data_IF_838389641754
#
_entry.id   IF_838389641754
#
_cell.length_a   1.000
_cell.length_b   1.000
_cell.length_c   1.000
_cell.angle_alpha   90.00
_cell.angle_beta   90.00
_cell.angle_gamma   90.00
#
_symmetry.space_group_name_H-M   'P 1'
#
loop_
_entity.id
_entity.type
_entity.pdbx_description
1 polymer ?
#
# COMPACT_ATOMS: atom_id res chain seq x y z
N UNK A 1 16.26 -29.13 6.71
CA UNK A 1 16.87 -27.95 7.35
C UNK A 1 18.23 -28.10 7.51
N UNK A 2 19.12 -28.00 7.32
CA UNK A 2 20.64 -28.25 7.51
C UNK A 2 21.29 -26.57 8.48
N UNK A 3 21.34 -26.68 9.44
CA UNK A 3 21.87 -25.73 10.45
C UNK A 3 21.47 -24.69 10.67
N UNK A 4 19.79 -25.17 10.78
CA UNK A 4 19.10 -23.92 11.38
C UNK A 4 18.37 -23.04 10.18
N UNK A 5 19.05 -23.73 8.73
CA UNK A 5 18.48 -22.83 7.26
C UNK A 5 17.53 -23.52 6.84
N UNK A 6 16.58 -23.50 5.82
CA UNK A 6 15.76 -24.38 5.34
C UNK A 6 16.00 -24.16 3.58
N UNK A 7 16.24 -25.18 3.20
CA UNK A 7 17.08 -25.14 1.71
C UNK A 7 15.74 -26.41 1.07
N UNK A 8 15.86 -26.01 -0.24
CA UNK A 8 14.96 -26.75 -1.45
C UNK A 8 15.94 -27.41 -2.48
N UNK A 9 15.59 -28.67 -2.63
CA UNK A 9 16.46 -29.53 -3.56
C UNK A 9 14.94 -29.89 -5.08
N UNK A 10 15.57 -29.90 -6.41
CA UNK A 10 14.64 -30.60 -7.13
C UNK A 10 14.52 -32.37 -6.73
N UNK A 11 13.63 -32.68 -7.88
CA UNK A 11 13.43 -34.36 -8.05
C UNK A 11 15.10 -34.73 -8.35
N UNK A 12 16.11 -34.46 -8.96
CA UNK A 12 17.53 -34.99 -9.48
C UNK A 12 18.46 -34.69 -7.78
N UNK A 13 17.68 -33.79 -7.16
CA UNK A 13 18.56 -34.00 -6.01
C UNK A 13 19.43 -32.55 -5.73
N UNK A 14 19.18 -31.76 -7.06
CA UNK A 14 20.09 -30.39 -7.47
C UNK A 14 19.51 -29.11 -6.50
N UNK A 15 20.15 -28.54 -5.57
CA UNK A 15 20.06 -27.20 -5.19
C UNK A 15 19.12 -26.26 -5.87
N UNK A 16 18.09 -25.68 -5.33
CA UNK A 16 17.52 -24.94 -5.75
C UNK A 16 17.59 -23.40 -5.44
N UNK A 17 17.55 -22.09 -6.37
CA UNK A 17 17.97 -20.78 -6.04
C UNK A 17 17.10 -20.50 -6.99
N UNK A 18 16.98 -19.05 -6.32
CA UNK A 18 15.96 -17.84 -7.10
C UNK A 18 14.56 -18.21 -6.02
N UNK A 19 13.64 -17.80 -7.03
CA UNK A 19 12.25 -18.07 -7.09
C UNK A 19 11.99 -19.64 -7.30
N UNK A 20 10.98 -20.16 -6.27
CA UNK A 20 10.64 -21.75 -5.67
C UNK A 20 9.16 -21.51 -5.89
N UNK A 21 8.39 -22.32 -6.17
CA UNK A 21 6.94 -22.57 -6.01
C UNK A 21 6.70 -24.31 -5.38
N UNK A 22 6.19 -23.75 -4.26
CA UNK A 22 6.17 -25.03 -3.41
C UNK A 22 5.13 -25.21 -2.10
N UNK A 23 4.35 -25.71 -2.71
CA UNK A 23 3.06 -26.04 -1.67
C UNK A 23 1.95 -24.84 -2.24
N UNK A 24 1.50 -24.05 -2.93
CA UNK A 24 0.69 -22.61 -3.38
C UNK A 24 1.17 -22.09 -2.93
N UNK A 25 2.53 -21.75 -2.25
CA UNK A 25 3.19 -20.43 -2.13
C UNK A 25 4.53 -20.23 -3.06
N UNK A 26 5.46 -18.97 -3.02
CA UNK A 26 6.65 -18.45 -3.56
C UNK A 26 7.27 -18.32 -2.41
N UNK A 27 8.88 -18.97 -3.00
CA UNK A 27 9.59 -18.75 -2.08
C UNK A 27 10.72 -18.44 -2.38
N UNK A 28 11.93 -17.76 -1.65
CA UNK A 28 13.15 -17.10 -2.80
C UNK A 28 14.21 -17.80 -1.72
N UNK A 29 15.40 -18.12 -2.36
CA UNK A 29 16.26 -19.00 -2.31
C UNK A 29 17.59 -18.00 -2.34
N UNK A 30 18.13 -17.57 -1.87
CA UNK A 30 19.54 -16.91 -1.97
C UNK A 30 20.39 -17.89 -3.04
N UNK A 31 21.69 -16.91 -3.45
CA UNK A 31 22.83 -17.83 -4.16
C UNK A 31 23.27 -19.04 -3.12
N UNK A 32 23.34 -19.12 -2.26
CA UNK A 32 23.82 -20.30 -0.93
C UNK A 32 22.40 -21.06 -1.45
N UNK A 33 21.53 -20.74 -1.99
CA UNK A 33 20.32 -22.08 -1.64
C UNK A 33 19.73 -21.54 -0.51
N UNK A 34 19.83 -21.00 0.67
CA UNK A 34 19.08 -20.94 1.48
C UNK A 34 18.11 -20.07 1.74
N UNK A 35 16.81 -20.29 1.93
CA UNK A 35 15.49 -19.42 1.71
C UNK A 35 15.75 -18.42 2.47
N UNK A 36 15.15 -17.23 2.32
CA UNK A 36 15.00 -15.93 2.36
C UNK A 36 13.89 -15.65 3.76
N UNK A 37 14.00 -14.34 4.24
CA UNK A 37 12.82 -13.95 5.20
C UNK A 37 12.62 -12.41 5.15
N UNK A 38 11.42 -11.94 5.41
CA UNK A 38 11.22 -10.51 5.77
C UNK A 38 11.22 -9.81 4.44
N UNK A 39 12.05 -8.63 4.39
CA UNK A 39 11.74 -7.87 3.41
C UNK A 39 13.08 -7.89 2.28
N UNK A 40 12.65 -7.97 0.83
CA UNK A 40 13.76 -8.70 -0.21
C UNK A 40 13.54 -7.75 -1.28
N UNK A 41 15.24 -7.62 -1.64
CA UNK A 41 14.64 -6.57 -2.79
C UNK A 41 15.43 -7.11 -4.26
N UNK A 42 14.84 -7.46 -5.52
CA UNK A 42 14.93 -8.48 -6.53
C UNK A 42 14.88 -7.44 -7.92
N UNK A 43 15.61 -7.09 -8.79
CA UNK A 43 15.68 -7.08 -9.98
C UNK A 43 15.21 -5.36 -9.64
N UNK A 44 15.10 -4.49 -8.98
CA UNK A 44 14.69 -3.27 -8.81
C UNK A 44 13.44 -3.38 -8.04
N UNK A 45 12.78 -4.50 -7.67
CA UNK A 45 11.30 -4.51 -6.78
C UNK A 45 11.40 -5.18 -5.14
N UNK A 46 10.64 -4.63 -4.99
CA UNK A 46 10.64 -4.87 -3.38
C UNK A 46 9.34 -5.79 -3.41
N UNK A 47 9.77 -7.19 -2.63
CA UNK A 47 9.18 -8.29 -1.88
C UNK A 47 9.14 -8.28 -0.41
N UNK A 48 8.14 -8.98 0.14
CA UNK A 48 8.19 -9.37 1.31
C UNK A 48 7.88 -10.97 1.91
N UNK A 49 8.93 -11.20 2.51
CA UNK A 49 8.96 -13.01 2.44
C UNK A 49 8.22 -13.10 4.23
N UNK A 50 7.34 -13.91 4.39
CA UNK A 50 6.97 -14.43 5.45
C UNK A 50 8.03 -14.48 6.58
N UNK A 51 7.70 -14.17 8.00
CA UNK A 51 9.17 -14.27 8.48
C UNK A 51 9.18 -15.48 9.44
N UNK A 52 7.99 -16.03 9.68
CA UNK A 52 7.89 -17.41 10.01
C UNK A 52 7.83 -18.60 9.17
N UNK A 53 7.59 -18.65 8.17
CA UNK A 53 7.53 -19.37 6.73
C UNK A 53 8.22 -19.06 5.86
N UNK A 54 8.73 -17.58 4.80
CA UNK A 54 8.94 -17.56 4.38
C UNK A 54 8.52 -17.41 3.34
N UNK A 55 7.22 -17.78 3.08
CA UNK A 55 6.35 -16.98 1.88
C UNK A 55 6.26 -16.01 1.30
N UNK A 56 6.33 -15.90 0.00
CA UNK A 56 5.43 -14.62 -0.63
C UNK A 56 5.03 -13.98 -0.52
N UNK A 57 4.71 -12.69 -0.07
CA UNK A 57 3.12 -11.81 0.86
C UNK A 57 2.34 -11.35 -0.60
N UNK A 58 1.54 -11.23 -0.79
CA UNK A 58 0.42 -10.96 -1.79
C UNK A 58 -0.58 -10.13 -0.98
N UNK A 59 -0.91 -8.84 -1.84
CA UNK A 59 -2.43 -8.09 -1.17
C UNK A 59 -1.58 -7.25 -0.41
N UNK A 60 -2.86 -6.75 1.10
CA UNK A 60 -2.54 -6.00 1.85
C UNK A 60 -1.64 -7.00 2.70
N UNK A 61 -0.97 -6.51 3.38
CA UNK A 61 0.23 -7.21 3.94
C UNK A 61 0.21 -6.09 5.28
N UNK A 62 -0.06 -6.07 6.60
CA UNK A 62 0.61 -5.77 7.58
C UNK A 62 1.84 -6.08 8.29
N UNK A 63 3.15 -4.72 8.49
CA UNK A 63 4.79 -5.35 8.53
C UNK A 63 5.01 -3.78 9.64
N UNK A 64 5.35 -4.79 10.98
CA UNK A 64 5.41 -4.01 11.88
C UNK A 64 4.34 -2.54 12.38
N UNK A 65 3.08 -2.68 12.14
CA UNK A 65 2.30 -1.93 12.35
C UNK A 65 1.87 -0.72 10.87
N UNK A 66 2.26 -0.84 9.77
CA UNK A 66 2.34 -0.45 8.36
C UNK A 66 2.01 -1.48 7.67
N UNK A 67 0.77 -0.56 6.88
CA UNK A 67 0.10 -1.33 5.93
C UNK A 67 0.65 -1.32 4.56
N UNK A 68 1.20 -2.35 4.11
CA UNK A 68 1.61 -2.25 2.67
C UNK A 68 0.78 -3.29 1.27
N UNK A 69 0.86 -2.70 0.05
CA UNK A 69 0.17 -3.73 -0.78
C UNK A 69 0.65 -4.28 -1.74
N UNK A 70 1.06 -5.60 -1.55
CA UNK A 70 2.03 -6.70 -2.58
C UNK A 70 0.89 -6.91 -3.68
N UNK A 71 1.48 -6.65 -5.40
CA UNK A 71 0.62 -7.35 -6.22
C UNK A 71 0.30 -8.37 -6.18
N UNK A 72 0.00 -9.25 -7.07
CA UNK A 72 -0.38 -11.35 -7.43
C UNK A 72 0.96 -11.35 -7.44
N UNK A 73 2.00 -10.40 -8.14
CA UNK A 73 3.58 -11.69 -8.25
C UNK A 73 4.23 -10.99 -7.00
N UNK A 74 4.08 -10.69 -5.85
CA UNK A 74 4.56 -10.21 -5.24
C UNK A 74 5.30 -8.89 -4.65
N UNK A 75 5.37 -7.80 -5.73
CA UNK A 75 5.77 -7.05 -6.24
C UNK A 75 5.14 -5.55 -5.30
N UNK A 76 5.85 -5.17 -4.41
CA UNK A 76 5.30 -4.15 -3.28
C UNK A 76 5.07 -2.67 -4.40
N UNK A 77 3.58 -2.41 -4.24
CA UNK A 77 3.25 -1.12 -4.82
C UNK A 77 3.76 0.40 -4.16
N UNK A 78 3.54 1.12 -4.89
CA UNK A 78 3.54 2.89 -4.34
C UNK A 78 3.01 3.81 -5.53
N UNK A 79 2.13 4.45 -4.52
CA UNK A 79 1.37 5.94 -5.48
C UNK A 79 -0.04 5.60 -5.52
N UNK A 80 -0.58 6.20 -6.42
CA UNK A 80 -2.57 5.93 -5.83
C UNK A 80 -2.68 4.11 -6.67
N UNK A 81 -3.39 3.50 -5.89
CA UNK A 81 -3.97 1.83 -5.73
C UNK A 81 -5.68 2.36 -5.45
N UNK A 82 -6.16 1.61 -6.54
CA UNK A 82 -7.50 1.58 -6.56
C UNK A 82 -7.60 -0.02 -6.39
N UNK A 83 -8.33 -0.13 -4.73
CA UNK A 83 -8.55 -1.85 -4.95
C UNK A 83 -9.99 -1.85 -4.34
N UNK A 84 -10.97 -2.75 -4.00
CA UNK A 84 -12.25 -3.29 -3.73
C UNK A 84 -12.85 -1.56 -3.86
N UNK A 85 -13.03 -0.70 -5.02
CA UNK A 85 -13.80 -0.19 -5.60
C UNK A 85 -13.39 1.52 -4.76
N UNK A 86 -12.24 1.37 -3.35
CA UNK A 86 -11.57 2.78 -2.98
C UNK A 86 -10.46 3.05 -3.47
N UNK A 87 -9.95 4.55 -3.18
CA UNK A 87 -8.52 4.79 -3.79
C UNK A 87 -7.83 4.91 -2.51
N UNK A 88 -6.67 4.36 -2.51
CA UNK A 88 -5.40 4.38 -1.33
C UNK A 88 -3.85 4.75 -1.99
N UNK A 89 -3.48 5.41 -1.41
CA UNK A 89 -2.12 6.43 -1.61
C UNK A 89 -0.82 5.65 -0.50
N UNK A 90 0.04 4.84 -1.44
CA UNK A 90 1.19 3.95 -1.02
C UNK A 90 2.23 5.41 -0.90
N UNK A 91 2.77 5.12 -0.09
CA UNK A 91 4.36 6.07 -0.18
C UNK A 91 5.11 6.22 -1.29
N UNK A 92 6.37 6.62 -1.41
CA UNK A 92 7.27 6.09 -1.48
C UNK A 92 8.12 5.00 -1.55
N UNK A 93 7.98 4.75 -0.03
CA UNK A 93 8.48 3.64 0.77
C UNK A 93 7.66 2.72 0.87
N UNK A 94 6.24 2.58 0.03
CA UNK A 94 5.01 1.07 0.42
C UNK A 94 4.26 1.36 1.10
N UNK A 95 4.72 2.64 1.87
CA UNK A 95 3.56 2.61 3.48
C UNK A 95 1.97 2.92 3.18
N UNK A 96 1.30 2.39 3.36
CA UNK A 96 -0.28 3.46 3.01
C UNK A 96 -0.11 4.06 4.22
N UNK A 97 -0.59 5.36 3.78
CA UNK A 97 -1.19 6.75 3.91
C UNK A 97 -2.34 6.97 4.81
N UNK A 98 -2.68 7.41 5.52
CA UNK A 98 -4.13 7.75 6.27
C UNK A 98 -3.71 9.77 6.72
N UNK A 99 -5.20 9.72 7.09
CA UNK A 99 -5.13 11.59 7.42
C UNK A 99 -4.88 12.56 5.79
N UNK A 100 -4.52 13.70 6.52
CA UNK A 100 -4.07 14.74 5.20
C UNK A 100 -3.09 14.18 4.97
N UNK A 101 -2.71 14.62 3.52
CA UNK A 101 -1.77 14.28 2.30
C UNK A 101 -1.66 15.18 1.77
N UNK A 102 -0.71 16.39 0.31
CA UNK A 102 -0.58 17.27 0.10
C UNK A 102 0.53 16.19 -1.07
N UNK A 103 -0.93 16.13 -2.17
CA UNK A 103 -0.08 15.40 -3.52
C UNK A 103 -0.16 15.95 -4.30
N UNK A 104 0.85 16.18 -5.11
CA UNK A 104 0.97 16.71 -6.26
C UNK A 104 0.39 18.19 -6.61
N UNK A 105 0.22 19.00 -5.51
CA UNK A 105 -0.23 20.46 -5.57
C UNK A 105 -1.45 20.14 -4.90
N UNK A 106 -2.36 19.11 -4.30
CA UNK A 106 -3.25 19.05 -3.96
C UNK A 106 -3.38 18.00 -2.41
N UNK A 107 -4.83 18.74 -2.19
CA UNK A 107 -4.95 17.91 -0.82
C UNK A 107 -6.38 17.06 -0.92
N UNK A 108 -5.41 16.29 -0.16
CA UNK A 108 -6.22 14.99 -0.10
C UNK A 108 -6.66 14.30 1.08
N UNK A 109 -7.36 13.84 1.68
CA UNK A 109 -7.84 13.01 3.20
C UNK A 109 -8.01 11.48 2.70
N UNK A 110 -7.52 10.79 3.55
CA UNK A 110 -7.92 9.26 3.79
C UNK A 110 -8.29 9.12 5.12
N UNK A 111 -9.37 7.88 4.95
CA UNK A 111 -9.45 7.29 6.28
C UNK A 111 -8.76 6.90 7.19
N UNK A 112 -9.01 6.65 8.17
CA UNK A 112 -8.29 5.75 8.87
C UNK A 112 -8.06 3.91 8.32
N UNK A 113 -8.50 3.76 7.27
CA UNK A 113 -8.43 2.61 7.14
C UNK A 113 -7.69 2.44 5.75
N UNK A 114 -7.20 4.01 5.57
CA UNK A 114 -6.76 4.12 4.24
C UNK A 114 -7.23 4.83 3.32
N UNK A 115 -8.61 4.21 3.26
CA UNK A 115 -9.57 4.86 1.77
C UNK A 115 -9.78 6.52 1.70
N UNK A 116 -9.29 6.90 0.62
CA UNK A 116 -9.85 8.07 0.28
C UNK A 116 -10.97 8.47 0.26
N UNK A 117 -11.27 9.51 1.13
CA UNK A 117 -12.50 10.55 1.43
C UNK A 117 -13.03 11.54 0.34
N UNK A 118 -14.10 11.23 0.20
CA UNK A 118 -15.14 11.73 -0.73
C UNK A 118 -16.07 12.74 0.10
N UNK A 119 -16.74 13.70 -0.81
CA UNK A 119 -18.02 14.69 -0.43
C UNK A 119 -17.80 15.67 1.16
N UNK A 120 -18.59 15.86 1.81
CA UNK A 120 -18.93 16.49 3.14
C UNK A 120 -17.67 15.43 4.10
N UNK A 121 -16.46 16.18 4.64
CA UNK A 121 -15.61 15.89 6.05
C UNK A 121 -15.63 16.49 7.19
N UNK A 122 -16.21 16.41 7.91
CA UNK A 122 -15.51 17.40 9.29
C UNK A 122 -14.55 16.83 10.27
N UNK A 123 -13.61 18.56 10.27
CA UNK A 123 -12.29 17.56 10.93
C UNK A 123 -12.20 18.91 12.08
N UNK A 124 -12.23 18.43 13.47
CA UNK A 124 -12.90 18.59 14.64
C UNK A 124 -13.91 19.71 14.27
N UNK A 125 -13.95 21.29 14.61
CA UNK A 125 -15.08 22.17 14.52
C UNK A 125 -15.26 22.52 12.92
N UNK A 126 -14.07 21.77 11.71
CA UNK A 126 -13.98 22.78 10.56
C UNK A 126 -14.40 21.17 9.78
N UNK A 127 -15.78 22.17 8.56
CA UNK A 127 -15.59 21.43 7.65
C UNK A 127 -14.99 21.72 6.24
N UNK A 128 -14.83 20.48 5.82
CA UNK A 128 -14.21 20.24 4.48
C UNK A 128 -15.08 19.58 3.14
N UNK A 129 -14.91 20.18 2.25
CA UNK A 129 -15.69 19.24 0.79
C UNK A 129 -14.30 18.92 0.13
N UNK A 130 -14.43 17.21 -0.25
CA UNK A 130 -13.69 16.48 -1.20
C UNK A 130 -14.28 16.01 -2.12
N UNK A 131 -13.94 16.57 -3.40
CA UNK A 131 -14.80 15.80 -4.68
C UNK A 131 -14.81 15.03 -4.78
N UNK A 132 -15.18 14.32 -6.13
CA UNK A 132 -15.37 12.74 -6.58
C UNK A 132 -13.93 12.30 -6.56
N UNK A 133 -13.09 13.29 -7.01
CA UNK A 133 -11.97 13.23 -7.46
C UNK A 133 -11.02 12.85 -6.16
N UNK A 134 -11.64 12.98 -4.97
CA UNK A 134 -10.62 13.30 -3.73
C UNK A 134 -9.76 14.56 -3.29
N UNK A 135 -9.98 15.52 -4.60
CA UNK A 135 -9.45 17.07 -3.94
C UNK A 135 -10.06 17.67 -3.23
N UNK A 136 -9.14 18.28 -2.29
CA UNK A 136 -10.04 19.21 -1.42
C UNK A 136 -10.65 20.36 -2.27
N UNK A 137 -11.70 20.59 -1.80
CA UNK A 137 -12.31 21.92 -2.60
C UNK A 137 -12.05 23.23 -1.27
N UNK A 138 -11.18 24.62 -2.67
CA UNK A 138 -11.36 25.38 -1.72
C UNK A 138 -11.67 26.79 -3.01
N UNK A 139 -12.24 27.95 -2.72
CA UNK A 139 -13.02 28.97 -2.99
C UNK A 139 -14.69 28.34 -3.15
N UNK A 140 -15.31 29.14 -4.67
CA UNK A 140 -16.92 28.64 -4.39
C UNK A 140 -16.73 27.10 -5.79
N UNK A 141 -17.49 26.36 -4.76
CA UNK A 141 -17.65 25.36 -5.09
C UNK A 141 -19.16 25.13 -5.23
N UNK A 142 -20.11 24.48 -6.03
CA UNK A 142 -21.09 23.99 -6.70
C UNK A 142 -21.70 22.41 -5.84
N UNK A 143 -22.39 22.46 -4.81
CA UNK A 143 -22.50 20.78 -3.99
C UNK A 143 -24.05 21.22 -4.24
N UNK A 144 -24.39 19.64 -5.39
CA UNK A 144 -25.97 19.83 -5.63
C UNK A 144 -26.65 20.81 -6.61
N UNK A 145 -27.47 21.75 -5.99
CA UNK A 145 -27.83 22.95 -6.38
C UNK A 145 -27.72 24.05 -5.12
N UNK A 146 -26.50 23.75 -4.88
CA UNK A 146 -26.33 25.16 -3.29
C UNK A 146 -24.78 25.46 -3.79
N UNK A 147 -24.50 26.58 -3.67
CA UNK A 147 -23.24 27.28 -3.59
C UNK A 147 -22.46 27.21 -2.46
N UNK A 148 -21.22 26.95 -2.01
CA UNK A 148 -20.62 26.99 -0.98
C UNK A 148 -19.21 27.57 -1.02
N UNK A 149 -18.74 28.20 -0.19
CA UNK A 149 -17.17 28.88 0.03
C UNK A 149 -16.63 28.37 0.89
N UNK A 150 -15.39 27.91 0.20
CA UNK A 150 -14.47 27.60 1.47
C UNK A 150 -12.94 28.33 1.08
N UNK A 151 -12.14 28.90 2.02
CA UNK A 151 -11.19 29.25 2.34
C UNK A 151 -9.95 28.29 1.61
N UNK A 152 -8.84 29.29 1.30
CA UNK A 152 -7.86 28.76 0.77
C UNK A 152 -6.94 27.38 1.40
N UNK A 153 -7.42 27.44 3.04
CA UNK A 153 -7.14 26.15 3.59
C UNK A 153 -8.08 24.80 2.97
N UNK A 154 -9.39 25.08 2.89
CA UNK A 154 -10.03 24.26 2.46
C UNK A 154 -11.64 24.14 3.53
N UNK A 155 -11.37 25.22 4.15
CA UNK A 155 -12.39 25.24 5.58
C UNK A 155 -13.55 25.88 4.78
N UNK A 156 -14.77 25.58 5.19
CA UNK A 156 -16.00 25.91 4.95
C UNK A 156 -16.21 27.12 5.42
N UNK A 157 -16.39 28.48 4.96
CA UNK A 157 -16.67 29.37 5.42
C UNK A 157 -18.24 30.08 5.18
N UNK A 158 -18.94 29.31 4.13
CA UNK A 158 -20.58 29.76 3.96
C UNK A 158 -21.09 29.75 2.97
#
# INVERSE_FOLDING_TARGET
>A
VIDGQTYRFDASGYLKMGWVYDGGHWYYHGVSGAQQYGWMMERGNWYYLDPATGAMATGWTQIDGQWYYMTSGGVMRTGWLKDGGAWYYLTPSGSMTTGWQHLGGTWYHFGASGAMTTGWYQDGPTWFYLRASGSMATGWELIGWTWYHFAPSGAWIG
#
